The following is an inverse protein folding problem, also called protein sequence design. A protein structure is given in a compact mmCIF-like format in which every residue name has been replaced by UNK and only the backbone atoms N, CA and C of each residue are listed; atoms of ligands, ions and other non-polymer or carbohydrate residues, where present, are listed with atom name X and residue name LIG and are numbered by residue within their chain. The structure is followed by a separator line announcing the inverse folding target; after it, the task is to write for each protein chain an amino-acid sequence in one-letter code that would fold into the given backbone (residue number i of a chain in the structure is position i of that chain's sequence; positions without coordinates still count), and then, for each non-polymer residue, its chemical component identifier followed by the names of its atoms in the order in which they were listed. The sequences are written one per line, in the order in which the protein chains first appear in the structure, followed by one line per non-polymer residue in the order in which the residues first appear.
data_IF_076727367417
#
_entry.id   IF_076727367417
#
_cell.length_a   1.000
_cell.length_b   1.000
_cell.length_c   1.000
_cell.angle_alpha   90.00
_cell.angle_beta   90.00
_cell.angle_gamma   90.00
#
_symmetry.space_group_name_H-M   'P 1'
#
loop_
_entity.id
_entity.type
_entity.pdbx_description
1 polymer ?
#
# COMPACT_ATOMS: atom_id res chain seq x y z
N UNK A 1 11.81 12.19 -1.91
CA UNK A 1 11.38 11.18 -0.75
C UNK A 1 10.21 9.72 -1.74
N UNK A 2 10.47 8.86 -1.25
CA UNK A 2 9.43 7.79 -1.61
C UNK A 2 8.42 7.38 -0.56
N UNK A 3 7.11 7.20 -0.68
CA UNK A 3 6.29 6.70 0.48
C UNK A 3 6.02 5.70 0.15
N UNK A 4 5.80 4.74 0.79
CA UNK A 4 5.04 3.38 1.34
C UNK A 4 3.57 3.15 1.74
N UNK A 5 2.55 2.74 1.02
CA UNK A 5 1.01 2.45 1.66
C UNK A 5 0.91 0.77 1.53
N UNK A 6 -0.01 0.54 2.82
CA UNK A 6 -0.72 -0.46 2.44
C UNK A 6 -1.74 -0.44 1.06
N UNK A 7 -2.25 -1.80 0.74
CA UNK A 7 -2.88 -2.17 -0.28
C UNK A 7 -4.79 -2.12 1.02
N UNK A 8 -5.68 -1.93 0.02
CA UNK A 8 -6.90 -2.41 0.35
C UNK A 8 -7.77 -3.77 0.15
N UNK A 9 -8.19 -4.12 0.68
CA UNK A 9 -9.16 -5.34 0.30
C UNK A 9 -10.29 -5.12 0.15
N UNK A 10 -11.44 -3.79 -0.23
CA UNK A 10 -12.27 -3.80 -1.17
C UNK A 10 -11.62 -3.10 -2.51
N UNK A 11 -12.08 -3.53 -3.65
CA UNK A 11 -11.52 -2.93 -5.24
C UNK A 11 -12.84 -2.45 -5.93
N UNK A 12 -12.84 -1.39 -6.58
CA UNK A 12 -13.18 -0.44 -6.97
C UNK A 12 -13.18 -0.51 -8.45
N UNK A 13 -14.01 -1.05 -9.35
CA UNK A 13 -13.45 -1.21 -10.80
C UNK A 13 -14.43 -0.80 -12.03
N UNK A 14 -15.72 0.15 -11.01
CA UNK A 14 -16.94 0.25 -11.65
C UNK A 14 -16.71 2.10 -11.79
N UNK A 15 -16.43 2.76 -10.97
CA UNK A 15 -16.56 4.23 -10.91
C UNK A 15 -15.66 5.10 -12.25
N UNK A 16 -16.06 6.31 -12.54
CA UNK A 16 -14.92 7.19 -13.51
C UNK A 16 -13.72 7.06 -13.34
N UNK A 17 -12.72 6.68 -13.91
CA UNK A 17 -11.19 7.06 -13.71
C UNK A 17 -11.00 8.21 -14.03
N UNK A 18 -10.26 8.61 -13.22
CA UNK A 18 -9.99 9.67 -12.51
C UNK A 18 -8.62 10.42 -14.05
N UNK A 19 -8.18 9.49 -14.46
CA UNK A 19 -7.10 9.47 -15.29
C UNK A 19 -7.02 7.95 -16.21
N UNK A 20 -6.94 8.32 -17.14
CA UNK A 20 -6.60 7.14 -18.19
C UNK A 20 -5.57 6.96 -18.84
N UNK A 21 -4.21 7.20 -18.24
CA UNK A 21 -3.00 7.03 -17.85
C UNK A 21 -2.43 5.67 -17.13
N UNK A 22 -1.61 4.56 -17.83
CA UNK A 22 -1.49 3.68 -17.08
C UNK A 22 -0.15 3.60 -17.02
N UNK A 23 0.64 2.21 -16.39
CA UNK A 23 1.57 1.71 -16.58
C UNK A 23 1.24 0.05 -15.89
N UNK A 24 2.43 -0.63 -16.17
CA UNK A 24 2.47 -2.28 -16.03
C UNK A 24 3.22 -2.36 -14.75
N UNK A 25 2.77 -3.30 -14.01
CA UNK A 25 4.06 -3.44 -12.77
C UNK A 25 4.77 -4.57 -13.14
N UNK A 26 5.91 -4.35 -12.22
CA UNK A 26 7.54 -5.11 -13.30
C UNK A 26 7.59 -6.11 -12.52
N UNK A 27 6.64 -6.93 -11.45
CA UNK A 27 6.75 -7.85 -11.11
C UNK A 27 5.79 -9.02 -11.75
N UNK A 28 5.23 -8.77 -12.60
CA UNK A 28 4.04 -9.87 -12.91
C UNK A 28 4.31 -11.51 -13.16
N UNK A 29 6.08 -11.44 -13.74
CA UNK A 29 6.19 -13.08 -13.87
C UNK A 29 5.83 -13.62 -12.46
N UNK A 30 6.79 -13.02 -10.82
CA UNK A 30 6.54 -13.54 -9.76
C UNK A 30 5.04 -13.44 -9.54
N UNK A 31 4.05 -12.31 -10.17
CA UNK A 31 2.66 -12.78 -9.57
C UNK A 31 2.39 -13.73 -10.05
N UNK A 32 2.48 -13.82 -11.43
CA UNK A 32 1.97 -15.35 -11.81
C UNK A 32 2.36 -16.94 -11.25
N UNK A 33 3.44 -16.50 -10.53
CA UNK A 33 3.89 -18.04 -9.53
C UNK A 33 2.53 -18.12 -8.35
N UNK A 34 2.21 -17.20 -8.19
CA UNK A 34 1.17 -17.04 -7.10
C UNK A 34 0.38 -17.33 -7.25
N UNK A 35 -0.23 -16.59 -8.69
CA UNK A 35 -1.58 -17.16 -9.34
C UNK A 35 -1.64 -18.39 -9.88
N UNK A 36 -0.58 -19.22 -10.22
CA UNK A 36 -0.84 -20.86 -10.32
C UNK A 36 -0.73 -21.71 -8.86
N UNK A 37 -0.40 -20.99 -7.69
CA UNK A 37 -0.16 -22.27 -6.76
C UNK A 37 -2.06 -21.45 -6.40
N UNK A 38 -2.62 -20.70 -6.35
CA UNK A 38 -3.70 -19.85 -5.86
C UNK A 38 -5.09 -20.33 -6.69
N UNK A 39 -4.96 -20.96 -8.01
CA UNK A 39 -5.59 -21.38 -8.51
C UNK A 39 -6.02 -22.98 -8.54
N UNK A 40 -4.99 -23.59 -8.03
CA UNK A 40 -5.46 -24.99 -7.36
C UNK A 40 -5.80 -25.18 -6.14
N UNK A 41 -6.07 -24.13 -5.34
CA UNK A 41 -6.59 -23.74 -4.43
C UNK A 41 -8.90 -23.81 -4.52
N UNK A 42 -9.23 -25.08 -3.96
CA UNK A 42 -10.61 -25.00 -3.61
C UNK A 42 -11.70 -23.81 -3.05
N UNK A 43 -12.79 -23.67 -3.37
CA UNK A 43 -12.59 -22.51 -2.61
C UNK A 43 -12.97 -22.57 -1.00
N UNK A 44 -13.17 -24.04 -0.49
CA UNK A 44 -13.41 -24.34 1.13
C UNK A 44 -11.77 -23.92 1.73
N UNK A 45 -10.78 -24.64 0.88
CA UNK A 45 -9.19 -23.84 0.84
C UNK A 45 -9.20 -22.34 1.35
N UNK A 46 -9.57 -21.54 0.48
CA UNK A 46 -9.58 -20.40 0.41
C UNK A 46 -10.05 -19.55 1.32
N UNK A 47 -11.44 -20.32 1.45
CA UNK A 47 -12.11 -19.70 2.86
C UNK A 47 -11.71 -19.69 4.20
N UNK A 48 -10.84 -21.03 4.47
CA UNK A 48 -10.06 -21.38 5.37
C UNK A 48 -8.93 -20.82 5.60
N UNK A 49 -7.55 -20.52 4.50
CA UNK A 49 -6.59 -20.01 4.36
C UNK A 49 -6.58 -18.81 4.68
N UNK A 50 -7.91 -17.72 4.36
CA UNK A 50 -7.75 -16.21 4.16
C UNK A 50 -8.87 -15.79 5.26
N UNK A 51 -9.29 -16.68 5.76
CA UNK A 51 -10.51 -16.66 6.99
C UNK A 51 -11.88 -15.71 6.92
N UNK A 52 -12.19 -16.33 5.42
CA UNK A 52 -13.18 -14.99 4.69
C UNK A 52 -14.64 -16.09 4.71
N UNK A 53 -15.92 -15.71 4.23
CA UNK A 53 -17.17 -15.94 4.07
C UNK A 53 -16.86 -17.20 3.00
N UNK A 54 -17.48 -18.22 2.57
CA UNK A 54 -18.02 -18.91 1.50
C UNK A 54 -18.08 -17.96 0.09
N UNK A 55 -18.89 -17.75 0.08
CA UNK A 55 -19.26 -16.17 -0.97
C UNK A 55 -18.06 -15.33 -1.78
N UNK A 56 -17.32 -15.12 -0.28
CA UNK A 56 -16.30 -14.04 -0.97
C UNK A 56 -14.93 -15.22 -1.22
N UNK A 57 -15.08 -16.41 -0.61
CA UNK A 57 -13.97 -17.30 -1.14
C UNK A 57 -14.58 -17.82 -2.54
N UNK A 58 -15.28 -17.95 -3.18
CA UNK A 58 -15.67 -18.83 -4.12
C UNK A 58 -15.17 -17.31 -5.01
N UNK A 59 -15.95 -16.33 -4.87
CA UNK A 59 -15.56 -14.88 -5.65
C UNK A 59 -13.83 -14.76 -6.13
N UNK A 60 -13.21 -15.05 -5.22
CA UNK A 60 -11.97 -15.11 -4.82
C UNK A 60 -10.61 -16.51 -5.84
N UNK A 61 -11.77 -17.68 -5.95
CA UNK A 61 -11.46 -18.55 -6.80
C UNK A 61 -11.58 -17.80 -8.17
N UNK A 62 -12.68 -16.92 -8.34
CA UNK A 62 -12.98 -16.98 -9.48
C UNK A 62 -12.06 -16.47 -10.19
N UNK A 63 -11.54 -14.94 -9.37
CA UNK A 63 -10.49 -14.05 -9.19
C UNK A 63 -9.28 -14.53 -10.49
N UNK A 64 -8.52 -16.18 -9.28
CA UNK A 64 -7.53 -16.02 -9.38
C UNK A 64 -7.87 -16.90 -10.73
N UNK A 65 -8.59 -17.89 -10.78
CA UNK A 65 -8.70 -18.47 -12.62
C UNK A 65 -8.95 -17.71 -13.50
N UNK A 66 -9.47 -16.74 -13.59
CA UNK A 66 -9.56 -15.41 -14.63
C UNK A 66 -9.17 -14.37 -14.57
N UNK A 67 -7.53 -14.58 -13.66
CA UNK A 67 -6.54 -13.20 -13.89
C UNK A 67 -5.23 -14.15 -14.86
N UNK A 68 -4.91 -13.39 -15.78
CA UNK A 68 -4.32 -13.02 -16.70
C UNK A 68 -3.34 -11.71 -17.42
N UNK A 69 -2.51 -11.60 -17.94
CA UNK A 69 -1.96 -10.94 -18.65
C UNK A 69 -2.05 -11.14 -20.25
N UNK A 70 -2.01 -9.65 -20.60
CA UNK A 70 -1.61 -8.29 -20.52
C UNK A 70 -2.89 -7.70 -20.42
N UNK A 71 -2.48 -7.28 -18.84
CA UNK A 71 -3.46 -6.05 -18.49
C UNK A 71 -3.97 -4.65 -19.61
N UNK A 72 -4.90 -4.87 -19.61
CA UNK A 72 -5.64 -3.25 -20.02
C UNK A 72 -6.23 -2.73 -19.32
N UNK A 73 -7.11 -1.60 -20.02
CA UNK A 73 -8.14 -0.68 -19.30
C UNK A 73 -9.35 -1.67 -18.82
N UNK A 74 -10.03 -2.60 -20.24
CA UNK A 74 -10.89 -3.13 -20.07
C UNK A 74 -11.08 -4.19 -18.87
N UNK A 75 -9.90 -5.20 -18.33
CA UNK A 75 -9.41 -5.95 -17.66
C UNK A 75 -9.10 -5.74 -15.99
N UNK A 76 -8.55 -4.07 -16.10
CA UNK A 76 -7.56 -3.88 -14.92
C UNK A 76 -7.70 -2.56 -14.77
N UNK A 77 -7.62 -1.95 -13.51
CA UNK A 77 -7.78 -0.72 -13.52
C UNK A 77 -5.96 -0.28 -12.45
N UNK A 78 -5.86 1.24 -12.73
CA UNK A 78 -4.72 1.39 -11.91
C UNK A 78 -4.92 0.95 -10.66
N UNK A 79 -3.81 0.94 -9.61
CA UNK A 79 -4.12 0.41 -8.31
C UNK A 79 -4.09 1.58 -7.27
N UNK A 80 -3.77 2.62 -7.95
CA UNK A 80 -4.27 4.10 -6.52
C UNK A 80 -5.74 3.99 -6.84
N UNK A 81 -6.61 4.11 -7.89
CA UNK A 81 -7.97 4.48 -8.64
C UNK A 81 -8.77 2.97 -7.90
N UNK A 82 -7.96 1.60 -7.99
CA UNK A 82 -8.63 0.45 -7.90
C UNK A 82 -9.38 0.09 -6.28
N UNK A 83 -7.97 0.62 -5.15
CA UNK A 83 -8.36 0.73 -4.08
C UNK A 83 -9.20 1.23 -3.28
N UNK A 84 -9.62 0.50 -2.36
CA UNK A 84 -11.05 1.58 -1.40
C UNK A 84 -11.52 0.90 -0.14
N UNK A 85 -10.79 1.94 0.90
CA UNK A 85 -10.93 2.53 2.45
C UNK A 85 -10.26 2.87 3.19
N UNK A 86 -9.82 3.02 4.21
CA UNK A 86 -10.02 4.39 4.66
C UNK A 86 -8.20 5.04 4.27
N UNK A 87 -7.08 4.31 4.15
CA UNK A 87 -6.29 4.70 3.40
C UNK A 87 -6.48 5.45 2.01
N UNK A 88 -7.11 4.84 1.20
CA UNK A 88 -7.34 5.53 -0.23
C UNK A 88 -8.81 6.60 -0.08
N UNK A 89 -10.01 6.66 1.23
CA UNK A 89 -10.22 7.65 1.65
C UNK A 89 -9.69 8.67 1.83
N UNK A 90 -8.28 8.53 2.60
CA UNK A 90 -7.95 9.54 3.01
C UNK A 90 -6.94 10.67 1.81
N UNK A 91 -6.33 9.69 1.19
CA UNK A 91 -5.55 9.81 0.33
C UNK A 91 -6.89 10.81 -1.02
N UNK A 92 -7.72 9.87 -1.32
CA UNK A 92 -8.66 10.67 -2.34
C UNK A 92 -8.05 11.05 -3.57
N UNK A 93 -7.71 10.19 -4.29
CA UNK A 93 -6.87 9.91 -5.64
C UNK A 93 -8.02 10.48 -7.00
N UNK A 94 -9.09 10.23 -6.79
CA UNK A 94 -10.05 10.97 -7.75
C UNK A 94 -10.01 12.34 -7.79
N UNK A 95 -9.57 13.47 -6.60
CA UNK A 95 -9.65 14.01 -6.96
C UNK A 95 -8.54 15.19 -7.49
N UNK A 96 -7.18 13.99 -7.86
CA UNK A 96 -5.52 14.14 -8.28
C UNK A 96 -6.15 14.81 -9.73
N UNK A 97 -5.22 16.05 -9.66
CA UNK A 97 -4.74 16.29 -11.22
C UNK A 97 -3.73 15.32 -11.49
N UNK A 98 -3.69 15.56 -12.97
CA UNK A 98 -2.14 14.60 -13.57
C UNK A 98 -0.97 15.48 -13.56
N UNK A 99 -0.92 16.10 -12.88
CA UNK A 99 0.50 16.75 -12.41
C UNK A 99 0.68 15.90 -10.72
N UNK A 100 -0.69 15.47 -10.35
CA UNK A 100 -0.68 14.92 -8.82
C UNK A 100 -0.14 13.22 -8.98
N UNK A 101 -0.92 13.01 -10.20
CA UNK A 101 -0.52 11.60 -10.62
C UNK A 101 0.51 11.44 -10.72
N UNK A 102 0.92 12.25 -11.54
CA UNK A 102 3.08 12.15 -11.87
C UNK A 102 4.17 12.24 -10.96
N UNK A 103 3.39 13.26 -10.10
CA UNK A 103 4.40 13.17 -8.52
C UNK A 103 4.09 11.60 -7.72
N UNK A 104 3.04 11.22 -7.64
CA UNK A 104 2.31 10.25 -7.20
C UNK A 104 3.20 9.06 -7.58
N UNK A 105 3.21 9.00 -9.09
CA UNK A 105 3.68 8.24 -9.76
C UNK A 105 5.32 7.26 -9.12
N UNK A 106 5.86 8.60 -9.40
CA UNK A 106 7.45 8.47 -8.49
C UNK A 106 7.72 8.69 -7.26
N UNK A 107 6.66 9.07 -6.33
CA UNK A 107 6.80 9.31 -4.85
C UNK A 107 6.22 8.35 -4.39
N UNK A 108 4.91 7.44 -4.83
CA UNK A 108 4.64 6.56 -3.99
C UNK A 108 4.50 5.10 -4.73
N UNK A 109 4.08 4.10 -3.13
CA UNK A 109 4.11 2.81 -3.75
C UNK A 109 3.12 1.98 -2.98
N UNK A 110 2.44 1.21 -3.23
CA UNK A 110 1.62 0.42 -2.35
C UNK A 110 2.28 -1.40 -2.74
N UNK A 111 2.63 -1.38 -1.35
CA UNK A 111 2.75 -2.97 -0.78
C UNK A 111 1.74 -4.22 -1.52
N UNK A 112 2.33 -4.95 -2.22
CA UNK A 112 1.17 -6.08 -1.93
C UNK A 112 1.71 -7.89 -1.98
N UNK A 113 0.76 -8.49 -1.63
CA UNK A 113 0.94 -9.58 -1.32
C UNK A 113 1.08 -10.46 -2.48
N UNK A 114 0.33 -10.00 -3.68
CA UNK A 114 0.10 -10.39 -4.71
C UNK A 114 1.21 -10.06 -6.24
N UNK A 115 0.97 -8.60 -5.91
CA UNK A 115 1.76 -8.01 -7.28
C UNK A 115 3.17 -7.57 -6.74
N UNK A 116 3.36 -7.42 -5.04
CA UNK A 116 4.75 -7.39 -4.71
C UNK A 116 4.81 -5.44 -4.02
N UNK A 117 5.51 -4.88 -5.12
CA UNK A 117 5.16 -3.71 -5.39
C UNK A 117 4.60 -3.17 -6.33
N UNK A 118 3.95 -2.37 -5.98
CA UNK A 118 2.73 -1.33 -7.33
C UNK A 118 2.86 0.40 -6.90
N UNK A 119 3.28 0.57 -8.32
CA UNK A 119 3.00 2.19 -8.73
C UNK A 119 1.95 2.79 -8.80
N UNK A 120 1.18 4.25 -8.15
CA UNK A 120 0.36 4.36 -8.54
C UNK A 120 -0.95 3.68 -10.06
N UNK A 121 0.12 3.72 -10.69
CA UNK A 121 -0.62 3.75 -12.48
C UNK A 121 -0.68 2.16 -12.43
N UNK A 122 0.23 1.45 -12.05
CA UNK A 122 0.46 0.04 -12.29
C UNK A 122 -0.84 -0.59 -12.36
N UNK A 123 -1.58 -1.43 -13.70
CA UNK A 123 -2.67 -1.71 -13.86
C UNK A 123 -2.49 -3.04 -12.62
N UNK A 124 -3.32 -3.26 -12.19
CA UNK A 124 -4.08 -4.46 -11.54
C UNK A 124 -5.56 -5.06 -11.78
N UNK A 125 -5.53 -6.20 -12.14
CA UNK A 125 -6.61 -7.12 -11.53
C UNK A 125 -6.91 -7.66 -10.53
N UNK A 126 -8.82 -8.10 -10.05
CA UNK A 126 -9.12 -7.52 -9.10
C UNK A 126 -8.20 -8.67 -8.51
N UNK A 127 -8.32 -9.34 -6.82
CA UNK A 127 -7.73 -10.11 -5.98
C UNK A 127 -7.77 -10.04 -4.36
N UNK A 128 -7.43 -10.99 -3.74
CA UNK A 128 -7.62 -10.67 -2.61
C UNK A 128 -6.32 -11.83 -1.67
N UNK A 129 -5.50 -11.08 -1.73
CA UNK A 129 -4.05 -11.85 -0.85
C UNK A 129 -3.43 -11.10 -0.27
N UNK A 130 -3.69 -10.56 1.22
CA UNK A 130 -3.08 -10.34 2.40
C UNK A 130 -1.73 -10.63 2.38
N UNK A 131 -0.79 -9.54 2.60
CA UNK A 131 0.41 -10.19 2.83
C UNK A 131 1.18 -11.17 3.88
N UNK A 132 0.16 -10.91 4.99
CA UNK A 132 0.18 -12.30 5.92
C UNK A 132 -0.04 -13.66 5.70
N UNK A 133 -0.78 -13.41 4.65
CA UNK A 133 -1.25 -15.48 4.34
C UNK A 133 -0.42 -16.40 4.15
N UNK A 134 -0.43 -17.06 5.08
CA UNK A 134 0.59 -18.30 4.68
C UNK A 134 0.12 -19.39 3.33
N UNK A 135 0.75 -18.71 2.26
CA UNK A 135 0.04 -19.34 1.10
C UNK A 135 1.62 -20.25 1.27
N UNK A 136 1.57 -21.61 1.04
CA UNK A 136 2.78 -22.15 0.76
C UNK A 136 2.97 -22.09 -0.47
N UNK A 137 4.31 -21.93 -1.03
CA UNK A 137 4.22 -21.87 -2.96
C UNK A 137 5.82 -22.42 -2.96
N UNK A 138 6.28 -22.71 -3.91
CA UNK A 138 7.59 -23.39 -4.11
C UNK A 138 8.80 -22.98 -3.80
N UNK A 139 9.07 -21.73 -3.69
CA UNK A 139 10.28 -20.67 -3.02
C UNK A 139 10.09 -21.00 -1.19
N UNK A 140 8.80 -20.85 -0.19
CA UNK A 140 8.77 -20.48 0.92
C UNK A 140 7.18 -20.87 1.13
N UNK A 141 6.93 -21.08 2.74
CA UNK A 141 6.09 -21.45 3.65
C UNK A 141 4.96 -19.94 3.59
N UNK A 142 5.12 -19.22 3.39
CA UNK A 142 4.46 -17.80 3.26
C UNK A 142 4.86 -16.78 2.25
N UNK A 143 4.08 -15.75 1.98
CA UNK A 143 4.39 -14.51 1.32
C UNK A 143 5.57 -13.72 1.75
N UNK A 144 5.96 -13.78 3.04
CA UNK A 144 7.22 -13.14 3.17
C UNK A 144 8.24 -13.39 3.01
N UNK A 145 8.92 -14.74 3.30
CA UNK A 145 9.39 -15.53 2.18
C UNK A 145 9.71 -16.08 0.55
N UNK A 146 8.67 -15.76 0.23
CA UNK A 146 8.28 -16.17 -1.01
C UNK A 146 9.20 -14.70 -1.78
N UNK A 147 8.50 -13.66 -1.31
CA UNK A 147 9.17 -12.28 -2.00
C UNK A 147 10.65 -11.59 -0.98
N UNK A 148 11.09 -12.21 -0.09
CA UNK A 148 12.32 -12.49 0.64
C UNK A 148 13.11 -10.82 0.52
N UNK A 149 13.91 -10.59 -0.15
CA UNK A 149 14.69 -9.22 -0.04
C UNK A 149 14.38 -8.60 -1.60
N UNK A 150 13.48 -8.86 -1.94
CA UNK A 150 13.32 -8.71 -3.84
C UNK A 150 12.53 -7.20 -3.62
N UNK A 151 11.63 -7.23 -2.57
CA UNK A 151 10.64 -5.97 -2.53
C UNK A 151 11.47 -4.82 -2.04
N UNK A 152 12.97 -5.02 -1.22
CA UNK A 152 13.35 -4.36 -0.66
C UNK A 152 14.39 -3.75 -1.70
N UNK A 153 14.79 -4.34 -2.61
CA UNK A 153 15.49 -4.12 -3.66
C UNK A 153 14.87 -3.26 -4.65
N UNK A 154 13.38 -3.63 -5.06
CA UNK A 154 12.61 -2.46 -5.54
C UNK A 154 12.34 -1.11 -5.11
N UNK A 155 12.36 -0.97 -3.64
CA UNK A 155 12.08 0.15 -3.52
C UNK A 155 13.53 1.14 -3.55
N UNK A 156 14.75 0.17 -3.23
CA UNK A 156 16.14 0.90 -3.22
C UNK A 156 16.10 1.36 -4.51
N UNK A 157 15.92 0.56 -5.47
CA UNK A 157 15.94 1.21 -7.25
C UNK A 157 15.00 1.91 -7.39
N UNK A 158 14.05 2.41 -6.66
CA UNK A 158 12.88 3.40 -7.26
C UNK A 158 13.47 4.97 -6.31
N UNK A 159 14.17 4.75 -4.82
CA UNK A 159 15.31 5.93 -4.17
C UNK A 159 16.05 6.13 -5.35
N UNK A 160 16.57 5.61 -5.86
CA UNK A 160 17.88 5.72 -6.43
C UNK A 160 17.46 6.58 -7.95
N UNK A 161 16.45 5.78 -8.66
CA UNK A 161 15.98 6.67 -10.00
C UNK A 161 15.57 7.91 -9.65
N UNK A 162 15.04 8.37 -7.95
CA UNK A 162 15.09 9.96 -8.22
C UNK A 162 15.57 10.91 -7.59
N UNK A 163 16.77 10.17 -6.73
CA UNK A 163 18.22 10.83 -6.00
C UNK A 163 17.37 10.79 -4.83
N UNK A 164 16.75 10.66 -4.06
CA UNK A 164 16.34 10.04 -3.06
C UNK A 164 16.95 9.02 -2.21
N UNK A 165 17.41 9.67 -0.92
CA UNK A 165 17.59 8.52 0.04
C UNK A 165 16.65 8.44 1.39
N UNK A 166 15.33 8.77 0.94
CA UNK A 166 14.42 8.52 2.40
C UNK A 166 13.22 8.03 1.96
N UNK A 167 12.69 7.00 2.63
CA UNK A 167 11.38 5.89 2.75
C UNK A 167 11.07 6.33 3.55
N UNK A 168 9.84 7.09 3.34
CA UNK A 168 8.27 6.95 4.41
C UNK A 168 7.45 5.76 4.35
N UNK A 169 7.15 5.06 5.63
CA UNK A 169 6.69 4.16 5.70
C UNK A 169 5.18 4.60 6.37
N UNK A 170 4.15 4.47 5.72
CA UNK A 170 2.43 5.00 5.96
C UNK A 170 1.91 3.39 5.74
N UNK A 171 2.82 1.91 5.35
CA UNK A 171 1.99 1.04 5.81
C UNK A 171 1.91 0.44 7.08
N UNK A 172 0.72 -0.29 6.95
CA UNK A 172 1.00 -1.25 8.20
C UNK A 172 2.45 -2.01 8.33
N UNK A 173 1.94 -2.52 9.67
CA UNK A 173 3.23 -3.18 10.20
C UNK A 173 3.05 -4.94 9.24
N UNK A 174 2.10 -5.48 9.21
CA UNK A 174 1.45 -6.64 8.38
C UNK A 174 2.54 -6.19 6.82
N UNK A 175 2.22 -5.49 6.06
CA UNK A 175 3.10 -5.65 4.82
C UNK A 175 4.55 -4.37 5.04
N UNK A 176 4.67 -3.94 5.96
CA UNK A 176 6.03 -3.32 6.25
C UNK A 176 7.19 -4.34 6.52
N UNK A 177 6.58 -5.27 7.00
CA UNK A 177 7.08 -6.78 7.22
C UNK A 177 7.91 -7.40 6.40
N UNK A 178 7.43 -7.19 5.15
CA UNK A 178 7.69 -7.67 3.94
C UNK A 178 9.02 -7.09 3.36
N UNK A 179 9.32 -5.84 3.64
CA UNK A 179 10.87 -5.14 3.37
C UNK A 179 11.63 -5.28 4.97
N UNK A 180 13.18 -5.31 4.34
CA UNK A 180 14.28 -5.33 5.07
C UNK A 180 14.75 -4.31 5.39
N UNK A 181 14.45 -3.30 6.90
CA UNK A 181 14.82 -2.10 7.09
C UNK A 181 16.22 -2.11 6.59
N UNK A 182 17.38 -2.63 7.30
CA UNK A 182 18.82 -3.04 7.47
C UNK A 182 19.44 -3.06 5.98
N UNK A 183 18.75 -3.48 4.79
CA UNK A 183 18.89 -3.25 3.51
C UNK A 183 18.32 -2.16 2.32
N UNK A 184 17.68 -1.39 3.40
CA UNK A 184 17.35 0.24 2.28
C UNK A 184 18.56 0.59 2.69
N UNK A 185 18.83 1.28 1.06
CA UNK A 185 19.44 2.67 0.91
C UNK A 185 19.71 3.95 1.13
N UNK A 186 18.76 4.12 2.49
CA UNK A 186 18.37 5.50 2.82
C UNK A 186 17.97 5.35 4.51
N UNK A 187 17.36 6.48 4.54
CA UNK A 187 16.51 7.20 6.40
C UNK A 187 15.10 6.26 5.82
N UNK A 188 14.73 5.65 6.96
CA UNK A 188 13.86 5.26 7.04
C UNK A 188 12.70 6.02 7.75
N UNK A 189 11.68 6.76 7.86
CA UNK A 189 10.79 7.62 8.65
C UNK A 189 9.69 7.27 8.27
N UNK A 190 9.34 7.32 10.17
CA UNK A 190 7.80 6.35 10.63
C UNK A 190 6.70 7.26 11.16
N UNK A 191 5.60 8.29 10.24
CA UNK A 191 4.64 8.59 10.90
C UNK A 191 3.92 7.92 11.44
N UNK A 192 3.68 8.12 12.87
CA UNK A 192 2.64 7.74 14.05
C UNK A 192 1.28 8.22 13.96
N UNK A 193 0.38 8.03 14.05
CA UNK A 193 -1.22 8.46 14.09
C UNK A 193 -1.43 8.24 15.14
N UNK A 194 -1.82 9.20 16.41
CA UNK A 194 -2.82 8.56 17.62
C UNK A 194 -3.92 9.17 17.65
N UNK A 195 -5.21 9.18 18.34
CA UNK A 195 -5.95 9.72 18.43
C UNK A 195 -6.36 9.51 19.76
N UNK A 196 -7.06 10.92 20.51
CA UNK A 196 -7.13 10.64 21.82
C UNK A 196 -8.93 10.08 22.11
N UNK A 197 -8.45 8.79 23.21
CA UNK A 197 -9.52 8.08 23.31
C UNK A 197 -10.02 8.24 24.96
N UNK A 198 -10.79 8.65 25.79
CA UNK A 198 -10.91 9.12 27.15
C UNK A 198 -9.68 9.63 28.01
N UNK A 199 -9.10 10.82 27.34
CA UNK A 199 -7.92 11.11 28.06
C UNK A 199 -6.66 10.77 27.71
N UNK A 200 -6.40 9.67 26.89
CA UNK A 200 -5.23 9.19 26.45
C UNK A 200 -5.22 8.97 24.98
N UNK A 201 -3.91 9.28 24.36
CA UNK A 201 -3.78 9.01 22.97
C UNK A 201 -3.12 8.14 22.59
N UNK A 202 -3.53 7.13 21.96
CA UNK A 202 -3.57 5.78 21.40
C UNK A 202 -3.82 5.91 19.80
N UNK A 203 -2.88 4.51 19.27
CA UNK A 203 -3.05 3.99 18.13
C UNK A 203 -4.77 3.59 17.74
N UNK A 204 -5.43 4.63 17.11
CA UNK A 204 -7.33 4.06 16.94
C UNK A 204 -7.24 3.42 15.11
N UNK A 205 -7.14 2.20 15.08
CA UNK A 205 -7.17 1.39 14.23
C UNK A 205 -7.40 2.29 12.53
N UNK A 206 -9.01 2.54 12.48
CA UNK A 206 -9.66 3.05 11.77
C UNK A 206 -9.16 4.70 10.90
N UNK A 207 -8.72 5.30 12.08
CA UNK A 207 -8.36 6.65 12.12
C UNK A 207 -6.88 7.08 11.79
N UNK A 208 -6.27 5.65 12.28
CA UNK A 208 -4.60 5.61 12.08
C UNK A 208 -4.03 5.41 10.26
N UNK A 209 -5.13 4.86 9.72
CA UNK A 209 -5.12 4.54 8.23
C UNK A 209 -5.99 5.58 7.70
N UNK A 210 -6.82 6.26 7.80
CA UNK A 210 -7.25 7.33 7.32
C UNK A 210 -5.75 8.14 7.13
N UNK A 211 -5.43 8.46 8.33
CA UNK A 211 -4.36 9.94 8.66
C UNK A 211 -3.13 9.44 8.07
N UNK A 212 -2.84 7.91 7.39
CA UNK A 212 -1.84 7.68 6.83
C UNK A 212 -2.15 8.32 5.13
N UNK A 213 -3.27 7.82 4.65
CA UNK A 213 -3.91 8.51 3.60
C UNK A 213 -3.95 9.97 3.43
N UNK A 214 -4.38 10.25 4.83
CA UNK A 214 -3.96 11.94 4.31
C UNK A 214 -2.79 12.94 4.21
N UNK A 215 -1.78 12.29 5.09
CA UNK A 215 -0.28 12.33 5.05
C UNK A 215 0.46 11.91 3.56
N UNK A 216 0.09 10.85 2.94
CA UNK A 216 0.30 10.76 1.35
C UNK A 216 -0.18 11.97 0.69
N UNK A 217 -1.52 11.70 0.37
CA UNK A 217 -2.16 13.09 0.14
C UNK A 217 -1.66 14.34 -0.18
N UNK A 218 -1.44 15.21 1.24
CA UNK A 218 -0.58 16.04 2.06
C UNK A 218 1.05 16.35 1.33
N UNK A 219 1.74 14.84 1.51
CA UNK A 219 3.32 14.97 0.88
C UNK A 219 2.90 15.23 -0.98
N UNK A 220 1.85 14.47 -1.57
CA UNK A 220 1.49 14.54 -2.90
C UNK A 220 1.52 16.41 -3.40
N UNK A 221 0.44 16.44 -2.72
CA UNK A 221 -0.34 18.28 -3.23
C UNK A 221 0.44 18.69 -2.97
N UNK A 222 1.48 19.04 -1.53
CA UNK A 222 2.45 20.27 -1.42
C UNK A 222 3.63 19.71 -2.03
N UNK A 223 3.90 18.83 -2.67
CA UNK A 223 5.23 18.57 -3.55
C UNK A 223 6.15 18.20 -2.61
N UNK A 224 6.32 17.98 -1.45
CA UNK A 224 6.98 17.67 -0.09
C UNK A 224 8.52 17.07 -0.80
N UNK A 225 9.69 17.43 -0.22
CA UNK A 225 10.43 16.94 -0.66
C UNK A 225 11.76 16.03 0.47
N UNK A 226 10.74 16.94 1.74
CA UNK A 226 12.17 16.69 2.94
C UNK A 226 11.47 16.25 4.15
N UNK A 227 11.72 14.78 5.09
CA UNK A 227 11.02 14.64 5.97
C UNK A 227 10.99 15.80 7.33
N UNK A 228 11.95 16.88 7.06
CA UNK A 228 11.28 18.00 7.99
C UNK A 228 10.32 18.32 7.75
N UNK A 229 8.94 18.62 6.54
CA UNK A 229 8.42 19.63 6.14
C UNK A 229 6.75 18.36 6.70
N UNK A 230 7.38 16.98 7.00
CA UNK A 230 5.80 16.40 7.41
C UNK A 230 5.79 16.88 8.99
N UNK A 231 6.66 17.53 9.13
CA UNK A 231 6.11 17.79 10.66
C UNK A 231 5.27 19.34 10.80
N UNK A 232 4.88 19.73 9.48
CA UNK A 232 3.80 21.04 9.92
C UNK A 232 2.52 20.00 9.62
N UNK A 233 2.08 18.74 9.21
CA UNK A 233 0.88 18.11 8.90
C UNK A 233 0.39 18.45 9.68
N UNK A 234 -0.98 18.72 9.33
CA UNK A 234 -2.04 19.71 10.66
C UNK A 234 -3.93 19.36 10.29
N UNK A 235 -3.29 18.30 9.14
CA UNK A 235 -4.61 18.26 8.24
C UNK A 235 -5.73 17.30 9.35
N UNK A 236 -7.10 17.44 8.92
CA UNK A 236 -8.27 16.75 10.03
C UNK A 236 -7.71 17.05 11.62
N UNK A 237 -7.02 17.96 11.95
CA UNK A 237 -6.72 18.01 13.66
C UNK A 237 -5.72 17.45 13.79
N UNK A 238 -4.98 17.17 13.10
CA UNK A 238 -3.68 16.70 13.91
C UNK A 238 -2.91 17.48 14.19
N UNK A 239 -1.70 16.78 15.00
CA UNK A 239 -0.59 18.20 15.33
C UNK A 239 0.82 17.11 15.83
N UNK A 240 1.92 17.70 15.11
CA UNK A 240 3.06 17.20 15.47
C UNK A 240 3.57 17.53 17.21
N UNK A 241 4.01 15.95 17.62
CA UNK A 241 4.27 16.10 19.06
C UNK A 241 5.58 15.58 19.48
N UNK A 242 6.59 16.95 18.93
CA UNK A 242 7.46 16.62 19.16
C UNK A 242 8.74 16.24 20.16
N UNK A 243 8.30 16.06 21.27
CA UNK A 243 8.79 15.56 22.88
C UNK A 243 8.09 13.85 22.92
N UNK A 244 7.24 13.30 21.70
CA UNK A 244 7.34 11.96 21.50
C UNK A 244 7.56 11.42 20.36
N UNK A 245 8.70 11.82 19.45
CA UNK A 245 9.07 11.50 18.68
C UNK A 245 10.34 11.18 18.72
N UNK A 246 10.54 9.72 18.42
CA UNK A 246 11.88 9.45 18.38
C UNK A 246 12.89 8.65 17.87
N UNK A 247 14.24 8.74 17.17
CA UNK A 247 14.69 8.13 15.96
C UNK A 247 13.90 8.52 14.62
N UNK A 248 13.19 7.17 14.38
CA UNK A 248 12.33 7.26 13.23
C UNK A 248 11.19 7.42 13.14
N UNK A 249 10.85 7.45 14.42
CA UNK A 249 9.04 7.92 14.04
C UNK A 249 8.27 9.39 14.28
N UNK A 250 7.82 10.15 13.62
CA UNK A 250 7.32 11.11 13.53
C UNK A 250 5.80 10.74 14.20
N UNK A 251 5.68 11.67 15.71
CA UNK A 251 4.42 11.48 16.31
C UNK A 251 3.39 12.20 16.06
N UNK A 252 2.58 12.22 15.59
CA UNK A 252 1.21 12.99 15.51
C UNK A 252 -0.22 12.80 16.25
N UNK A 253 -0.37 13.62 16.98
CA UNK A 253 -1.93 13.61 17.68
C UNK A 253 -2.98 14.43 17.36
N UNK A 254 -3.95 13.53 17.79
CA UNK A 254 -5.41 14.44 17.62
C UNK A 254 -6.66 14.29 18.59
N UNK A 255 -6.59 15.00 19.14
CA UNK A 255 -8.41 15.60 20.68
C UNK A 255 -9.22 14.58 20.20
N UNK A 256 -9.58 14.00 20.74
CA UNK A 256 -11.56 13.97 20.73
C UNK A 256 -12.21 15.31 20.34
N UNK A 257 -13.22 14.87 19.60
CA UNK A 257 -13.58 16.26 18.81
C UNK A 257 -15.28 15.44 19.55
#
# INVERSE_FOLDING_TARGET
MLMVISPAKTLDFESPLATQRFTQSTLLEKSQQLIDVARDLSPAQIGSLMSISDKLAHLNAERFNQWQPPFTLDNARQAILAFKGDVYTGLQAETFSEADFDFAQQHLRMLSGLYGVLRPLDLMQPYRLEMGIKLTNPAAKDLYGFWGDLLTQKLNEAMAEQGDEVLINLASDEYFKAIKPKQLNGELIKPVFLDEKNGKFKVISFYAKKARGLMSRYVIQNRLSKPEQLKQFDVDGYFFAADESKGNELVFKRREQ
#
